data_IF_133992364663
#
_entry.id   IF_133992364663
#
_cell.length_a   1.000
_cell.length_b   1.000
_cell.length_c   1.000
_cell.angle_alpha   90.00
_cell.angle_beta   90.00
_cell.angle_gamma   90.00
#
_symmetry.space_group_name_H-M   'P 1'
#
loop_
_entity.id
_entity.type
_entity.pdbx_description
1 polymer ?
#
# COMPACT_ATOMS: atom_id res chain seq x y z
N UNK A 1 -2.37 -8.49 -31.72
CA UNK A 1 -1.64 -7.58 -31.37
C UNK A 1 -2.11 -6.60 -30.39
N UNK A 2 -2.79 -7.04 -28.15
CA UNK A 2 -3.51 -5.86 -28.03
C UNK A 2 -2.24 -5.83 -27.38
N UNK A 3 -2.19 -4.50 -27.03
CA UNK A 3 -0.92 -3.85 -26.67
C UNK A 3 -1.61 -4.02 -24.68
N UNK A 4 -0.62 -4.22 -23.97
CA UNK A 4 -1.04 -4.50 -22.49
C UNK A 4 -1.11 -3.65 -21.62
N UNK A 5 -1.88 -3.28 -20.74
CA UNK A 5 -2.34 -1.93 -19.93
C UNK A 5 -1.44 -1.43 -19.29
N UNK A 6 -1.84 -0.33 -19.15
CA UNK A 6 0.15 0.88 -19.38
C UNK A 6 0.17 0.75 -17.75
N UNK A 7 1.21 0.50 -17.35
CA UNK A 7 1.86 0.83 -16.02
C UNK A 7 1.44 1.68 -14.84
N UNK A 8 1.43 1.46 -13.83
CA UNK A 8 0.95 2.47 -12.54
C UNK A 8 1.67 3.85 -12.93
N UNK A 9 0.33 4.95 -12.50
CA UNK A 9 0.64 6.17 -13.37
C UNK A 9 2.26 6.50 -12.86
N UNK A 10 2.35 6.05 -11.50
CA UNK A 10 3.67 7.06 -10.87
C UNK A 10 5.22 6.48 -11.50
N UNK A 11 4.86 5.16 -11.93
CA UNK A 11 6.02 4.87 -12.66
C UNK A 11 6.53 4.78 -14.27
N UNK A 12 5.32 5.47 -14.76
CA UNK A 12 5.53 5.67 -16.28
C UNK A 12 5.56 7.40 -16.61
N UNK A 13 6.15 7.99 -15.43
CA UNK A 13 6.41 9.55 -15.17
C UNK A 13 5.13 10.64 -15.91
N UNK A 14 3.96 9.97 -16.32
CA UNK A 14 2.78 10.54 -16.48
C UNK A 14 1.84 11.60 -15.86
N UNK A 15 2.17 11.36 -14.40
CA UNK A 15 1.47 11.66 -13.49
C UNK A 15 0.22 11.68 -13.22
N UNK A 16 -0.45 12.65 -12.98
CA UNK A 16 -1.72 12.45 -13.00
C UNK A 16 -2.56 12.88 -14.77
N UNK A 17 -1.72 13.01 -15.76
CA UNK A 17 -2.41 12.48 -16.99
C UNK A 17 -2.49 11.74 -17.34
N UNK A 18 -1.43 10.94 -16.78
CA UNK A 18 -1.37 9.22 -17.42
C UNK A 18 -2.83 8.43 -17.22
N UNK A 19 -2.79 7.39 -18.58
CA UNK A 19 -4.19 6.67 -18.66
C UNK A 19 -4.98 5.77 -17.29
N UNK A 20 -4.11 5.36 -16.20
CA UNK A 20 -4.56 5.68 -14.58
C UNK A 20 -5.39 6.76 -13.63
N UNK A 21 -4.76 7.82 -14.43
CA UNK A 21 -5.18 8.89 -13.39
C UNK A 21 -5.61 9.85 -13.93
N UNK A 22 -6.61 9.28 -15.04
CA UNK A 22 -7.73 9.30 -15.93
C UNK A 22 -9.12 9.20 -14.87
N UNK A 23 -8.89 8.05 -14.47
CA UNK A 23 -9.78 7.71 -13.02
C UNK A 23 -9.81 8.95 -11.68
N UNK A 24 -8.97 9.39 -11.71
CA UNK A 24 -9.07 10.76 -11.11
C UNK A 24 -9.67 11.91 -11.41
N UNK A 25 -9.71 12.22 -12.43
CA UNK A 25 -10.41 13.48 -13.15
C UNK A 25 -11.95 13.01 -13.37
N UNK A 26 -12.25 11.58 -13.59
CA UNK A 26 -13.81 11.13 -13.69
C UNK A 26 -14.01 11.44 -11.80
N UNK A 27 -13.76 10.79 -11.19
CA UNK A 27 -13.75 10.73 -9.82
C UNK A 27 -14.01 12.19 -9.49
N UNK A 28 -13.41 13.48 -9.58
CA UNK A 28 -13.29 15.01 -9.54
C UNK A 28 -14.30 15.58 -10.31
N UNK A 29 -14.71 15.72 -11.38
CA UNK A 29 -16.01 15.54 -12.16
C UNK A 29 -17.10 15.65 -11.23
N UNK A 30 -17.18 14.40 -10.91
CA UNK A 30 -18.24 14.15 -10.14
C UNK A 30 -17.92 14.60 -8.98
N UNK A 31 -17.03 14.63 -8.42
CA UNK A 31 -17.05 15.47 -7.00
C UNK A 31 -17.59 17.14 -7.38
N UNK A 32 -17.09 17.36 -8.49
CA UNK A 32 -17.46 18.72 -8.98
C UNK A 32 -19.39 19.14 -9.01
N UNK A 33 -19.84 17.67 -10.03
CA UNK A 33 -20.87 18.00 -9.84
C UNK A 33 -22.00 18.06 -9.00
N UNK A 34 -21.33 17.20 -7.85
CA UNK A 34 -22.21 17.07 -6.44
C UNK A 34 -22.29 18.38 -5.97
N UNK A 35 -21.34 19.03 -5.86
CA UNK A 35 -20.76 20.63 -5.25
C UNK A 35 -21.69 21.16 -5.67
N UNK A 36 -21.74 21.68 -6.77
CA UNK A 36 -23.25 22.49 -7.72
C UNK A 36 -24.29 21.97 -7.49
N UNK A 37 -24.35 21.25 -7.24
CA UNK A 37 -26.11 20.51 -6.77
C UNK A 37 -26.12 20.66 -5.23
N UNK A 38 -25.14 20.96 -4.70
CA UNK A 38 -25.53 21.48 -3.08
C UNK A 38 -25.25 20.06 -2.28
N UNK A 39 -24.84 19.06 -3.02
CA UNK A 39 -24.68 17.79 -2.43
C UNK A 39 -23.01 17.16 -2.26
N UNK A 40 -22.33 17.90 -2.25
CA UNK A 40 -20.90 17.41 -1.54
C UNK A 40 -20.85 16.84 -0.62
N UNK A 41 -20.25 15.80 -0.68
CA UNK A 41 -19.94 15.03 0.78
C UNK A 41 -19.11 16.04 1.47
N UNK A 42 -19.24 15.86 2.86
CA UNK A 42 -18.52 16.94 4.04
C UNK A 42 -16.94 15.76 3.96
N UNK A 43 -16.72 15.27 3.70
CA UNK A 43 -15.30 14.35 3.98
C UNK A 43 -14.80 13.07 2.60
N UNK A 44 -14.07 13.70 2.32
CA UNK A 44 -13.03 13.07 1.12
C UNK A 44 -12.09 12.19 1.79
N UNK A 45 -11.54 11.10 1.58
CA UNK A 45 -10.79 10.34 1.24
C UNK A 45 -10.09 9.69 -0.25
N UNK A 46 -8.62 9.82 -0.24
CA UNK A 46 -8.03 9.57 -1.69
C UNK A 46 -6.90 8.59 -0.71
N UNK A 47 -6.81 7.35 -0.94
CA UNK A 47 -5.98 6.23 -1.07
C UNK A 47 -4.81 6.83 -1.84
N UNK A 48 -3.21 6.33 -1.92
CA UNK A 48 -2.73 6.49 -2.78
C UNK A 48 -1.34 5.87 -2.45
N UNK A 49 -0.40 5.81 -2.96
CA UNK A 49 1.36 5.52 -2.79
C UNK A 49 1.72 6.53 -2.35
N UNK A 50 2.48 6.32 -1.38
CA UNK A 50 3.62 7.59 -0.70
C UNK A 50 4.56 8.33 -2.02
N UNK A 51 5.07 8.07 -2.84
CA UNK A 51 5.26 8.18 -3.99
C UNK A 51 4.79 9.29 -4.92
N UNK A 52 3.44 9.74 -4.89
CA UNK A 52 2.49 10.66 -4.72
C UNK A 52 3.04 12.08 -4.46
N UNK A 53 3.53 12.01 -2.95
CA UNK A 53 4.20 13.50 -3.22
C UNK A 53 5.74 13.73 -3.46
N UNK A 54 6.12 13.06 -4.09
CA UNK A 54 7.06 13.38 -4.86
C UNK A 54 7.18 13.00 -6.41
N UNK A 55 6.05 13.00 -6.94
CA UNK A 55 5.86 12.63 -8.53
C UNK A 55 5.76 14.07 -9.18
N UNK A 56 6.05 13.76 -10.53
CA UNK A 56 6.33 15.22 -11.07
C UNK A 56 7.07 16.52 -10.17
N UNK A 57 7.95 15.99 -9.18
CA UNK A 57 8.31 17.23 -8.77
C UNK A 57 8.18 17.67 -7.07
N UNK A 58 6.66 17.15 -6.87
CA UNK A 58 5.28 16.86 -6.09
C UNK A 58 4.26 17.83 -6.58
N UNK A 59 4.27 18.02 -8.21
CA UNK A 59 2.72 18.90 -8.55
C UNK A 59 2.42 18.14 -9.01
N UNK A 60 1.61 16.77 -8.66
CA UNK A 60 0.70 15.95 -8.91
C UNK A 60 0.16 15.83 -7.65
N UNK A 61 0.76 16.01 -6.29
CA UNK A 61 0.16 16.44 -4.60
C UNK A 61 0.07 17.62 -4.61
N UNK A 62 0.60 18.90 -5.05
CA UNK A 62 -0.05 19.97 -5.28
C UNK A 62 -1.25 20.08 -6.19
N UNK A 63 -1.42 19.93 -6.90
CA UNK A 63 -2.95 19.79 -7.52
C UNK A 63 -3.71 18.75 -6.99
N UNK A 64 -3.76 17.90 -6.03
CA UNK A 64 -4.73 17.20 -6.11
C UNK A 64 -5.36 18.07 -4.87
N UNK A 65 -4.06 18.64 -3.88
CA UNK A 65 -4.25 19.67 -2.88
C UNK A 65 -5.03 20.94 -3.30
N UNK A 66 -4.74 21.55 -4.36
CA UNK A 66 -5.44 22.79 -4.99
C UNK A 66 -7.11 22.32 -5.37
N UNK A 67 -7.21 21.52 -5.85
CA UNK A 67 -8.15 20.69 -6.20
C UNK A 67 -9.39 21.22 -5.30
N UNK A 68 -8.91 19.92 -3.78
CA UNK A 68 -10.01 20.04 -3.07
C UNK A 68 -9.87 21.35 -1.91
N UNK A 69 -8.84 22.03 -1.88
CA UNK A 69 -8.78 23.76 -1.06
C UNK A 69 -10.01 23.92 -1.99
N UNK A 70 -9.90 24.19 -3.41
CA UNK A 70 -10.56 24.80 -4.11
C UNK A 70 -11.90 25.41 -3.80
N UNK A 71 -12.41 24.07 -3.43
CA UNK A 71 -13.79 23.55 -3.20
C UNK A 71 -14.00 23.94 -1.76
N UNK A 72 -13.47 24.37 -0.88
CA UNK A 72 -13.65 24.81 0.24
C UNK A 72 -13.30 24.08 1.16
N UNK A 73 -12.96 22.65 1.06
CA UNK A 73 -11.97 21.88 1.83
C UNK A 73 -11.07 22.12 2.57
N UNK A 74 -10.57 21.81 3.73
CA UNK A 74 -9.42 21.77 4.86
C UNK A 74 -8.92 20.48 3.83
N UNK A 75 -7.28 20.28 4.11
CA UNK A 75 -6.99 19.22 3.62
C UNK A 75 -5.18 18.65 3.68
N UNK A 76 -5.30 17.45 4.33
CA UNK A 76 -4.30 17.26 5.17
C UNK A 76 -3.93 15.73 4.38
N UNK A 77 -2.70 15.12 4.75
CA UNK A 77 -2.40 13.91 4.54
C UNK A 77 -1.29 13.61 5.69
N UNK A 78 -1.87 12.12 5.50
CA UNK A 78 -1.03 11.03 6.63
C UNK A 78 -0.33 9.86 6.30
N UNK A 79 0.87 9.43 6.43
CA UNK A 79 1.44 7.89 5.89
C UNK A 79 1.27 7.38 7.15
N UNK A 80 0.41 5.65 6.62
CA UNK A 80 0.57 4.97 7.15
C UNK A 80 1.28 3.35 6.52
N UNK A 81 1.80 2.75 7.35
CA UNK A 81 2.05 1.46 6.81
C UNK A 81 1.47 0.39 7.34
N UNK A 82 0.43 -0.74 6.11
CA UNK A 82 0.09 -1.85 6.95
C UNK A 82 0.68 -2.44 7.83
N UNK A 83 1.85 -2.28 7.82
CA UNK A 83 2.83 -3.04 8.72
C UNK A 83 2.17 -2.74 10.76
N UNK A 84 1.59 -1.44 10.25
CA UNK A 84 0.89 -1.79 11.86
C UNK A 84 -0.18 -2.61 12.39
N UNK A 85 -0.76 -3.37 10.97
CA UNK A 85 -2.06 -3.89 11.31
C UNK A 85 -1.75 -5.50 11.06
N UNK A 86 -0.70 -5.79 10.13
CA UNK A 86 -0.83 -7.07 9.20
C UNK A 86 0.38 -7.10 8.91
N UNK A 87 1.06 -8.33 8.82
CA UNK A 87 2.98 -8.58 8.61
C UNK A 87 2.87 -8.44 6.64
N UNK A 88 2.36 -7.00 6.74
CA UNK A 88 2.82 -6.91 5.78
C UNK A 88 3.57 -5.20 5.14
N UNK A 89 4.52 -4.78 5.06
CA UNK A 89 4.97 -3.63 4.66
C UNK A 89 4.12 -3.24 3.37
N UNK A 90 3.47 -2.21 3.31
CA UNK A 90 2.45 -1.53 2.12
C UNK A 90 2.34 0.05 3.09
N UNK A 91 3.62 0.87 2.94
CA UNK A 91 3.36 2.39 3.18
C UNK A 91 2.37 2.67 1.77
N UNK A 92 1.35 3.78 2.60
CA UNK A 92 -0.22 4.30 2.00
C UNK A 92 0.02 5.97 2.31
N UNK A 93 -0.19 6.73 1.86
CA UNK A 93 -0.75 8.05 1.93
C UNK A 93 -2.42 7.93 1.63
N UNK A 94 -2.90 8.42 2.75
CA UNK A 94 -4.25 9.06 3.14
C UNK A 94 -4.48 10.83 3.35
N UNK A 95 -4.73 10.64 1.96
CA UNK A 95 -5.14 12.34 1.89
C UNK A 95 -6.51 12.79 2.54
N UNK A 96 -6.65 13.45 2.95
CA UNK A 96 -7.84 13.72 4.08
C UNK A 96 -8.52 14.84 3.93
N UNK A 97 -9.91 15.26 3.54
CA UNK A 97 -10.11 17.01 2.95
C UNK A 97 -11.73 16.88 3.45
N UNK A 98 -11.63 17.70 4.25
CA UNK A 98 -12.77 17.51 5.42
C UNK A 98 -13.59 19.25 5.40
N UNK A 99 -15.19 19.25 5.13
CA UNK A 99 -15.35 20.62 5.05
C UNK A 99 -16.21 20.61 6.31
N UNK A 100 -15.41 21.78 7.27
CA UNK A 100 -16.52 22.01 8.78
C UNK A 100 -14.81 22.16 9.76
N UNK A 101 -15.33 22.99 11.01
CA UNK A 101 -14.34 23.21 11.98
C UNK A 101 -13.76 21.96 12.46
N UNK A 102 -12.47 21.18 12.12
CA UNK A 102 -11.77 20.36 12.35
C UNK A 102 -11.71 20.30 14.56
N UNK A 103 -11.66 19.76 15.21
CA UNK A 103 -11.35 19.57 16.42
C UNK A 103 -9.87 19.91 16.60
N UNK A 104 -9.56 20.52 17.32
CA UNK A 104 -7.58 20.84 17.97
C UNK A 104 -7.17 19.77 18.18
N UNK A 105 -8.02 18.62 18.54
CA UNK A 105 -7.73 17.30 19.27
C UNK A 105 -7.26 16.50 17.61
N UNK A 106 -7.39 16.59 16.50
CA UNK A 106 -7.69 16.34 15.42
C UNK A 106 -6.66 16.43 14.45
N UNK A 107 -6.13 18.09 14.77
CA UNK A 107 -5.74 19.09 13.78
C UNK A 107 -3.96 19.89 14.27
N UNK A 108 -3.56 19.13 15.30
CA UNK A 108 -2.26 19.37 15.86
C UNK A 108 -1.10 18.87 15.23
N UNK A 109 -0.84 18.22 14.14
CA UNK A 109 0.02 17.28 13.83
C UNK A 109 0.18 16.13 14.71
N UNK A 110 1.25 14.53 13.76
CA UNK A 110 1.35 13.53 15.02
C UNK A 110 2.64 13.38 14.09
N UNK A 111 2.83 11.77 14.81
CA UNK A 111 4.58 10.68 14.30
C UNK A 111 3.86 10.44 12.60
N UNK A 112 2.26 10.33 12.47
CA UNK A 112 2.02 10.31 10.54
C UNK A 112 2.34 11.42 10.09
N UNK A 113 2.22 12.72 10.29
CA UNK A 113 2.93 13.54 9.44
C UNK A 113 4.49 13.32 9.37
N UNK A 114 4.61 12.35 8.45
CA UNK A 114 6.20 12.28 8.50
C UNK A 114 6.98 13.11 7.50
N UNK A 115 8.18 13.48 7.71
CA UNK A 115 9.22 14.25 6.99
C UNK A 115 9.10 14.52 5.72
N UNK A 116 8.09 13.12 4.89
CA UNK A 116 8.41 13.48 3.60
C UNK A 116 6.48 14.10 3.37
N UNK A 117 5.51 13.87 4.10
CA UNK A 117 4.04 15.00 3.79
C UNK A 117 4.51 16.18 4.05
N UNK A 118 5.26 16.22 5.53
CA UNK A 118 5.75 17.94 5.63
C UNK A 118 6.49 18.51 4.62
N UNK A 119 7.36 17.81 4.32
CA UNK A 119 8.39 18.80 2.97
C UNK A 119 7.33 18.78 1.48
N UNK A 120 5.89 17.86 1.46
CA UNK A 120 5.42 18.01 0.28
C UNK A 120 4.38 19.28 1.23
N UNK A 121 3.93 19.56 2.10
CA UNK A 121 3.04 20.06 2.83
C UNK A 121 3.83 21.92 2.06
N UNK A 122 5.14 21.88 2.53
CA UNK A 122 5.70 23.11 2.75
C UNK A 122 6.36 23.61 0.81
N UNK A 123 5.91 23.17 0.56
CA UNK A 123 5.84 23.48 -1.18
C UNK A 123 4.27 23.75 -1.71
N UNK A 124 3.84 23.59 -0.96
CA UNK A 124 1.83 24.18 -1.51
C UNK A 124 2.02 26.18 -1.42
N UNK A 125 1.53 26.30 -2.46
CA UNK A 125 1.47 27.41 -2.18
C UNK A 125 -0.54 27.73 -2.45
N UNK A 126 -0.91 28.98 -2.46
CA UNK A 126 -1.77 29.60 -2.02
C UNK A 126 -3.22 29.45 -1.44
N UNK A 127 -4.29 28.38 -2.23
CA UNK A 127 -5.22 28.01 -1.32
C UNK A 127 -4.93 26.58 -0.73
N UNK A 128 -4.11 26.13 -1.60
CA UNK A 128 -3.77 24.70 -0.59
C UNK A 128 -3.06 24.94 0.67
N UNK A 129 -2.00 25.79 0.73
CA UNK A 129 -1.48 25.95 1.57
C UNK A 129 -1.99 26.55 2.79
N UNK A 130 -3.21 27.44 2.64
CA UNK A 130 -4.15 28.36 3.39
C UNK A 130 -4.65 27.18 4.17
N UNK A 131 -5.49 25.88 3.16
CA UNK A 131 -6.32 25.35 3.42
C UNK A 131 -5.64 24.03 4.10
N UNK A 132 -4.08 24.04 4.49
CA UNK A 132 -3.51 22.54 4.84
C UNK A 132 -4.07 22.68 6.45
N UNK A 133 -4.12 21.29 6.72
CA UNK A 133 -4.22 20.68 8.10
C UNK A 133 -3.30 19.60 8.54
N UNK A 134 -2.53 19.90 9.28
CA UNK A 134 -1.51 18.58 9.89
C UNK A 134 -2.66 17.26 10.99
N UNK A 135 -3.37 16.57 10.18
CA UNK A 135 -3.61 15.42 10.65
C UNK A 135 -3.21 14.87 11.92
N UNK A 136 -4.33 14.63 13.27
CA UNK A 136 -3.27 14.20 14.73
C UNK A 136 -4.42 13.13 14.82
N UNK A 137 -4.57 11.96 13.99
CA UNK A 137 -5.23 10.57 14.47
C UNK A 137 -4.67 10.07 15.84
N UNK A 138 -5.16 9.52 16.56
CA UNK A 138 -4.61 8.43 17.35
C UNK A 138 -3.57 7.32 16.28
N UNK A 139 -2.29 7.05 17.02
CA UNK A 139 -1.17 6.10 16.71
C UNK A 139 -2.18 4.58 16.71
N UNK A 140 -1.64 3.85 15.69
CA UNK A 140 -2.22 2.80 15.93
C UNK A 140 -1.29 1.78 16.75
N UNK A 141 -1.87 0.54 17.10
CA UNK A 141 -1.62 -0.20 18.31
C UNK A 141 -0.21 -0.91 18.18
N UNK A 142 -0.23 -0.78 16.59
CA UNK A 142 1.13 -1.60 16.08
C UNK A 142 0.21 -3.10 16.23
N UNK A 143 1.55 -4.45 15.49
CA UNK A 143 0.77 -5.73 14.80
C UNK A 143 1.79 -6.77 15.63
N UNK A 144 1.73 -7.58 15.90
CA UNK A 144 2.42 -8.32 16.87
C UNK A 144 2.51 -9.75 15.89
N UNK A 145 1.59 -9.92 14.54
CA UNK A 145 1.43 -10.86 14.16
C UNK A 145 2.62 -11.19 12.96
N UNK A 146 3.08 -12.23 12.62
CA UNK A 146 4.31 -12.27 11.46
C UNK A 146 3.68 -13.16 10.02
N UNK A 147 4.29 -13.03 9.08
CA UNK A 147 4.37 -13.67 8.16
C UNK A 147 3.74 -15.42 8.03
N UNK A 148 4.76 -15.84 9.19
CA UNK A 148 4.33 -17.44 9.47
C UNK A 148 3.04 -17.54 9.59
N UNK A 149 2.60 -16.49 11.14
CA UNK A 149 0.79 -16.95 11.16
C UNK A 149 0.30 -16.92 10.33
N UNK A 150 0.19 -16.70 9.28
CA UNK A 150 -1.01 -16.62 8.44
C UNK A 150 -0.80 -17.67 7.59
N UNK A 151 0.09 -17.86 7.35
CA UNK A 151 0.42 -19.24 6.32
C UNK A 151 -0.58 -20.48 6.54
N UNK A 152 -1.01 -21.21 5.27
CA UNK A 152 -1.62 -21.65 4.95
C UNK A 152 -0.52 -23.65 5.59
N UNK A 153 -1.03 -24.62 6.19
CA UNK A 153 -0.75 -25.73 6.34
C UNK A 153 0.32 -26.38 5.31
N UNK A 154 1.65 -26.62 5.65
CA UNK A 154 2.22 -27.26 4.59
C UNK A 154 2.03 -28.27 3.34
N UNK A 155 0.67 -28.99 3.90
CA UNK A 155 0.44 -30.37 3.42
C UNK A 155 -0.89 -29.19 2.73
N UNK A 156 -1.06 -28.66 2.91
CA UNK A 156 -2.36 -27.83 2.14
C UNK A 156 -1.97 -26.99 0.78
N UNK A 157 -0.57 -27.14 0.56
CA UNK A 157 -0.16 -26.11 -0.55
C UNK A 157 0.66 -26.63 -0.99
N UNK A 158 1.04 -26.40 -2.57
CA UNK A 158 2.21 -26.84 -3.35
C UNK A 158 3.17 -26.05 -3.46
N UNK A 159 4.12 -26.70 -3.35
CA UNK A 159 5.73 -26.65 -3.42
C UNK A 159 6.28 -26.47 -4.51
N UNK A 160 7.04 -25.47 -5.18
CA UNK A 160 8.20 -25.62 -5.96
C UNK A 160 9.17 -26.86 -6.12
N UNK A 161 9.28 -27.68 -7.22
CA UNK A 161 10.00 -28.50 -7.04
C UNK A 161 11.55 -28.31 -7.08
N UNK A 162 12.14 -29.17 -6.39
CA UNK A 162 13.30 -28.83 -5.91
C UNK A 162 14.51 -27.88 -6.91
N UNK A 163 14.50 -28.32 -7.99
CA UNK A 163 15.21 -27.67 -8.90
C UNK A 163 14.17 -26.21 -9.55
N UNK A 164 13.48 -25.95 -9.22
CA UNK A 164 12.99 -24.40 -9.58
C UNK A 164 13.16 -23.61 -8.05
N UNK A 165 13.34 -24.08 -7.11
CA UNK A 165 13.63 -23.61 -5.87
C UNK A 165 15.29 -23.32 -5.88
N UNK A 166 15.79 -24.17 -6.26
CA UNK A 166 17.88 -24.01 -6.68
C UNK A 166 17.79 -22.73 -7.72
N UNK A 167 17.04 -22.80 -9.01
CA UNK A 167 17.21 -21.60 -10.15
C UNK A 167 16.80 -20.24 -9.03
N UNK A 168 15.67 -20.57 -8.49
CA UNK A 168 15.54 -18.82 -7.76
C UNK A 168 16.26 -18.29 -6.98
N UNK A 169 16.62 -19.26 -6.09
CA UNK A 169 18.19 -19.36 -4.98
C UNK A 169 19.36 -18.59 -5.80
N UNK A 170 19.84 -19.48 -7.00
CA UNK A 170 20.78 -18.88 -7.81
C UNK A 170 20.56 -17.56 -8.29
N UNK A 171 19.44 -16.53 -8.43
CA UNK A 171 19.10 -15.28 -8.55
C UNK A 171 19.97 -14.17 -7.75
N UNK A 172 19.88 -14.74 -6.34
CA UNK A 172 20.03 -13.90 -5.17
C UNK A 172 21.78 -13.64 -5.14
N UNK A 173 21.84 -12.24 -5.19
CA UNK A 173 23.38 -11.53 -5.03
C UNK A 173 23.96 -12.11 -3.81
N UNK A 174 25.14 -12.62 -4.03
CA UNK A 174 26.17 -12.78 -3.00
C UNK A 174 25.42 -12.88 -1.59
N UNK A 175 25.49 -11.30 -0.93
CA UNK A 175 24.82 -10.62 0.29
C UNK A 175 23.34 -11.28 0.70
N UNK A 176 22.64 -11.69 -0.16
CA UNK A 176 21.55 -12.59 0.21
C UNK A 176 21.93 -13.95 0.14
N UNK A 177 22.33 -14.59 -0.43
CA UNK A 177 22.63 -15.76 -0.48
C UNK A 177 23.84 -16.39 1.24
N UNK A 178 24.29 -15.53 1.35
CA UNK A 178 25.25 -15.59 2.70
C UNK A 178 24.18 -15.27 3.75
N UNK A 179 23.23 -14.57 3.94
CA UNK A 179 22.09 -14.61 4.95
C UNK A 179 21.76 -15.81 5.04
N UNK A 180 21.02 -16.20 3.65
CA UNK A 180 20.15 -17.57 3.75
C UNK A 180 20.96 -18.80 4.85
N UNK A 181 22.34 -18.76 4.12
CA UNK A 181 23.57 -19.87 4.32
C UNK A 181 23.69 -19.65 5.52
N UNK A 182 23.68 -18.30 6.92
CA UNK A 182 23.90 -17.83 8.11
C UNK A 182 22.30 -18.69 8.70
N UNK A 183 21.30 -18.32 8.04
CA UNK A 183 19.75 -19.15 8.54
C UNK A 183 19.69 -20.65 8.57
N UNK A 184 20.04 -21.24 7.62
CA UNK A 184 20.21 -22.39 7.55
C UNK A 184 21.07 -23.11 8.21
N UNK A 185 22.17 -22.51 8.76
CA UNK A 185 22.94 -23.35 10.25
C UNK A 185 22.42 -22.95 11.64
N UNK A 186 21.47 -22.02 11.82
CA UNK A 186 20.53 -21.66 13.19
C UNK A 186 19.88 -23.05 12.98
N UNK A 187 19.70 -24.08 12.45
CA UNK A 187 18.39 -24.84 12.66
C UNK A 187 16.94 -24.11 12.84
N UNK A 188 16.17 -25.13 13.10
CA UNK A 188 14.61 -24.76 13.40
C UNK A 188 14.11 -24.32 11.50
N UNK A 189 12.88 -23.71 12.11
CA UNK A 189 11.64 -23.02 11.03
C UNK A 189 11.81 -21.50 11.14
N UNK A 190 12.44 -21.26 9.69
CA UNK A 190 12.36 -19.72 9.34
C UNK A 190 11.53 -19.55 8.21
N UNK A 191 10.55 -18.77 8.47
CA UNK A 191 9.83 -17.98 7.34
C UNK A 191 10.30 -16.39 7.08
N UNK A 192 10.04 -16.59 5.75
CA UNK A 192 10.21 -15.48 5.09
C UNK A 192 9.38 -15.19 3.40
N UNK A 193 9.49 -13.93 3.16
CA UNK A 193 9.09 -13.19 2.12
C UNK A 193 9.83 -13.76 0.77
N UNK A 194 9.76 -14.33 -0.16
CA UNK A 194 10.64 -14.36 -1.19
C UNK A 194 10.32 -13.40 -2.18
N UNK A 195 10.77 -12.59 -3.16
CA UNK A 195 10.26 -11.90 -4.48
C UNK A 195 11.77 -11.61 -5.73
N UNK A 196 11.27 -11.45 -6.84
CA UNK A 196 12.25 -11.18 -7.69
C UNK A 196 11.58 -9.56 -8.21
N UNK A 197 13.22 -9.52 -8.51
CA UNK A 197 13.26 -7.83 -8.74
C UNK A 197 14.31 -7.50 -10.23
N UNK A 198 13.78 -7.02 -11.01
CA UNK A 198 14.51 -6.34 -11.97
C UNK A 198 15.79 -5.17 -11.30
N UNK A 199 16.95 -5.95 -11.31
CA UNK A 199 18.02 -4.69 -10.98
C UNK A 199 18.93 -4.26 -12.15
N UNK A 200 19.54 -3.04 -12.20
CA UNK A 200 20.39 -2.88 -12.64
C UNK A 200 21.67 -2.41 -12.54
N UNK A 201 22.58 -3.21 -13.59
CA UNK A 201 24.26 -3.81 -13.02
C UNK A 201 25.03 -3.88 -14.18
N UNK A 202 25.70 -2.50 -14.01
CA UNK A 202 26.45 -2.38 -14.87
C UNK A 202 25.76 -2.38 -16.46
N UNK A 203 25.21 -1.41 -16.57
CA UNK A 203 24.06 -0.76 -17.60
C UNK A 203 23.09 -1.95 -17.56
N UNK A 204 23.09 -3.11 -17.68
CA UNK A 204 22.26 -4.46 -18.36
C UNK A 204 20.96 -4.74 -17.10
N UNK A 205 19.95 -4.94 -17.38
CA UNK A 205 18.64 -5.41 -16.55
C UNK A 205 18.95 -6.41 -16.31
N UNK A 206 19.33 -7.12 -15.40
CA UNK A 206 19.27 -8.21 -14.09
C UNK A 206 18.25 -8.77 -13.51
N UNK A 207 17.22 -10.09 -13.58
CA UNK A 207 16.70 -10.58 -12.47
C UNK A 207 17.13 -11.39 -11.13
N UNK A 208 16.73 -10.24 -10.03
CA UNK A 208 17.49 -10.78 -8.53
C UNK A 208 16.58 -11.39 -8.06
N UNK A 209 16.71 -12.21 -7.26
CA UNK A 209 15.92 -12.64 -5.98
C UNK A 209 16.11 -12.00 -4.58
N UNK A 210 15.77 -11.75 -3.91
CA UNK A 210 15.65 -10.92 -2.46
C UNK A 210 14.51 -11.76 -1.51
N UNK A 211 14.79 -12.28 -0.50
CA UNK A 211 14.57 -12.57 0.82
C UNK A 211 14.87 -11.89 1.76
N UNK A 212 13.54 -11.81 2.54
CA UNK A 212 13.58 -11.19 3.97
C UNK A 212 13.06 -11.87 4.71
N UNK A 213 13.45 -12.33 5.85
CA UNK A 213 13.39 -12.32 7.32
C UNK A 213 12.57 -12.28 8.72
N UNK A 214 11.94 -10.80 8.38
CA UNK A 214 11.79 -9.60 9.70
C UNK A 214 10.84 -10.18 9.66
N UNK A 215 10.04 -11.29 9.56
CA UNK A 215 8.73 -11.55 9.84
C UNK A 215 7.29 -10.59 8.65
N UNK A 216 7.80 -10.37 7.71
CA UNK A 216 7.00 -9.14 6.79
C UNK A 216 7.31 -9.44 5.70
N UNK A 217 5.77 -10.04 4.67
CA UNK A 217 5.58 -10.01 3.54
C UNK A 217 5.68 -8.33 2.97
N UNK A 218 6.35 -8.33 1.33
CA UNK A 218 6.37 -7.59 0.74
C UNK A 218 4.88 -6.76 0.25
N UNK A 219 5.02 -5.22 -0.28
CA UNK A 219 3.92 -5.31 -0.81
C UNK A 219 3.26 -5.89 -1.85
N UNK A 220 2.12 -6.31 -1.07
CA UNK A 220 0.85 -7.00 -2.57
C UNK A 220 0.77 -6.10 -3.79
N UNK A 221 1.19 -6.75 -5.10
CA UNK A 221 0.62 -6.11 -5.93
C UNK A 221 0.01 -7.01 -7.13
N UNK A 222 -1.10 -5.90 -7.78
CA UNK A 222 -1.74 -6.66 -8.66
C UNK A 222 -0.73 -7.78 -9.75
N UNK A 223 -1.24 -8.63 -10.00
CA UNK A 223 -0.18 -9.72 -10.88
C UNK A 223 -0.20 -9.01 -12.38
N UNK A 224 0.75 -9.06 -12.64
CA UNK A 224 1.01 -8.75 -14.15
C UNK A 224 2.05 -9.49 -14.65
N UNK A 225 2.22 -10.74 -14.50
CA UNK A 225 3.17 -12.22 -15.09
C UNK A 225 3.73 -11.71 -13.73
N UNK A 226 4.88 -13.62 -14.14
CA UNK A 226 4.64 -14.12 -13.29
C UNK A 226 5.77 -14.00 -11.76
N UNK A 227 6.88 -12.57 -12.39
CA UNK A 227 7.67 -11.72 -11.36
C UNK A 227 6.72 -10.95 -10.49
N UNK A 228 5.81 -10.57 -10.71
CA UNK A 228 5.13 -9.26 -9.50
C UNK A 228 4.43 -10.26 -8.23
N UNK A 229 4.25 -11.65 -8.28
CA UNK A 229 3.77 -12.47 -7.26
C UNK A 229 4.61 -12.85 -6.19
N UNK A 230 4.31 -12.39 -4.78
CA UNK A 230 4.82 -12.36 -4.06
C UNK A 230 5.19 -13.97 -3.54
N UNK A 231 6.41 -14.61 -2.79
CA UNK A 231 6.31 -16.18 -2.79
C UNK A 231 6.95 -15.93 -1.17
N UNK A 232 6.52 -17.12 -0.73
CA UNK A 232 7.30 -17.76 0.70
C UNK A 232 8.64 -18.23 0.31
N UNK A 233 9.48 -18.13 1.08
CA UNK A 233 10.83 -19.13 1.23
C UNK A 233 10.41 -19.60 2.90
N UNK A 234 10.83 -21.19 2.97
CA UNK A 234 10.89 -22.04 4.17
C UNK A 234 11.97 -22.41 4.46
N UNK A 235 12.90 -21.99 5.60
CA UNK A 235 14.10 -22.56 5.63
C UNK A 235 13.88 -23.15 7.00
N UNK A 236 14.07 -25.16 6.97
CA UNK A 236 13.66 -25.61 8.36
C UNK A 236 15.14 -26.57 8.08
N UNK A 237 15.38 -27.16 9.14
CA UNK A 237 16.91 -27.47 9.53
C UNK A 237 17.67 -27.74 8.13
N UNK A 238 17.98 -26.65 7.86
CA UNK A 238 19.01 -26.54 6.76
C UNK A 238 18.32 -26.43 4.98
N UNK A 239 17.17 -26.95 5.22
CA UNK A 239 16.40 -27.39 3.81
C UNK A 239 16.03 -26.22 3.64
N UNK A 240 15.84 -25.45 2.34
CA UNK A 240 15.01 -24.41 1.68
C UNK A 240 13.79 -24.97 0.65
N UNK A 241 12.57 -24.20 1.42
CA UNK A 241 11.42 -24.95 -0.01
C UNK A 241 10.81 -23.25 -0.07
N UNK A 242 10.26 -23.19 -1.22
CA UNK A 242 9.96 -22.03 -2.34
C UNK A 242 8.81 -22.10 -2.50
N UNK A 243 7.30 -21.51 -2.31
CA UNK A 243 6.10 -21.45 -3.13
C UNK A 243 6.09 -19.83 -3.43
N UNK A 244 4.66 -19.90 -4.37
CA UNK A 244 3.92 -18.59 -4.13
C UNK A 244 3.09 -18.70 -3.00
N UNK A 245 2.89 -17.02 -2.47
CA UNK A 245 1.54 -17.05 -1.99
C UNK A 245 0.06 -17.69 -2.40
N UNK A 246 -0.68 -18.29 -1.97
CA UNK A 246 -1.70 -18.56 -2.20
C UNK A 246 -2.81 -17.20 -2.29
N UNK A 247 -4.16 -17.39 -2.92
CA UNK A 247 -5.00 -16.55 -2.78
C UNK A 247 -5.35 -16.21 -1.48
N UNK A 248 -5.58 -16.95 -0.56
CA UNK A 248 -6.48 -17.30 1.06
C UNK A 248 -5.09 -16.64 1.77
N UNK A 249 -4.02 -16.83 1.39
CA UNK A 249 -2.86 -15.95 2.23
C UNK A 249 -2.79 -14.92 2.23
N UNK A 250 -2.79 -14.62 0.66
CA UNK A 250 -2.61 -12.98 0.20
C UNK A 250 -3.86 -11.95 0.62
N UNK A 251 -5.58 -12.39 0.99
CA UNK A 251 -6.12 -12.03 1.49
C UNK A 251 -6.22 -11.84 2.99
N UNK A 252 -5.56 -12.51 3.99
CA UNK A 252 -5.13 -12.48 5.05
C UNK A 252 -4.00 -11.81 5.39
N UNK A 253 -3.10 -10.85 4.14
CA UNK A 253 -2.11 -10.16 4.07
C UNK A 253 -2.98 -8.90 4.43
N UNK A 254 -4.16 -8.80 3.59
CA UNK A 254 -4.68 -7.82 3.45
C UNK A 254 -5.70 -7.36 4.33
N UNK A 255 -5.71 -8.65 5.51
CA UNK A 255 -7.13 -8.33 6.53
C UNK A 255 -8.49 -8.75 6.32
N UNK A 256 -8.53 -9.33 5.26
CA UNK A 256 -10.22 -9.80 4.68
C UNK A 256 -10.51 -11.08 5.68
N UNK A 257 -11.72 -11.00 5.93
CA UNK A 257 -11.72 -12.23 7.01
C UNK A 257 -11.84 -13.82 6.05
N UNK A 258 -11.76 -14.65 6.85
CA UNK A 258 -11.93 -16.09 6.10
C UNK A 258 -12.73 -16.35 5.73
N UNK A 259 -14.25 -15.42 6.36
CA UNK A 259 -15.42 -15.77 5.55
C UNK A 259 -15.62 -15.08 3.70
N UNK A 260 -14.50 -13.84 3.88
CA UNK A 260 -14.56 -13.55 2.82
C UNK A 260 -14.35 -14.37 1.72
N UNK A 261 -15.61 -14.05 0.42
CA UNK A 261 -15.72 -14.70 -0.48
C UNK A 261 -14.46 -14.33 -1.63
N UNK A 262 -13.69 -15.24 -1.51
CA UNK A 262 -12.41 -14.95 -3.13
C UNK A 262 -13.18 -15.77 -4.61
N UNK A 263 -12.96 -14.62 -5.34
CA UNK A 263 -13.13 -15.99 -7.01
C UNK A 263 -12.44 -16.56 -7.06
N UNK A 264 -13.08 -17.50 -7.64
CA UNK A 264 -12.48 -18.81 -7.79
C UNK A 264 -11.25 -19.18 -8.71
N UNK A 265 -10.70 -17.86 -9.93
CA UNK A 265 -9.95 -17.89 -10.69
C UNK A 265 -8.77 -17.32 -9.17
N UNK A 266 -7.45 -18.16 -9.70
CA UNK A 266 -6.18 -17.37 -8.78
C UNK A 266 -5.73 -16.22 -9.15
N UNK A 267 -5.56 -15.73 -10.42
CA UNK A 267 -5.41 -14.40 -11.25
C UNK A 267 -6.18 -13.31 -10.39
N UNK A 268 -7.87 -13.93 -10.81
CA UNK A 268 -8.63 -12.50 -10.38
C UNK A 268 -8.86 -12.44 -8.59
N UNK A 269 -8.72 -13.43 -7.93
CA UNK A 269 -8.03 -13.18 -6.55
C UNK A 269 -7.03 -12.39 -6.23
N UNK A 270 -5.41 -12.69 -6.71
CA UNK A 270 -5.16 -11.97 -6.60
C UNK A 270 -4.81 -10.50 -6.64
N UNK A 271 -5.58 -10.46 -7.76
CA UNK A 271 -6.21 -8.85 -7.87
C UNK A 271 -6.80 -8.18 -6.97
N UNK A 272 -7.58 -8.88 -6.86
CA UNK A 272 -8.60 -8.24 -5.48
C UNK A 272 -7.71 -7.87 -4.34
N UNK A 273 -6.31 -8.78 -4.06
CA UNK A 273 -5.83 -8.68 -2.95
C UNK A 273 -4.98 -7.51 -3.56
N UNK A 274 -4.33 -7.43 -4.37
CA UNK A 274 -3.00 -6.37 -4.71
C UNK A 274 -3.73 -5.15 -5.25
N UNK A 275 -4.98 -4.76 -5.65
CA UNK A 275 -5.49 -3.96 -5.92
C UNK A 275 -6.71 -3.10 -4.46
N UNK A 276 -6.76 -3.53 -3.76
CA UNK A 276 -7.37 -3.56 -2.60
C UNK A 276 -6.46 -2.51 -1.60
N UNK A 277 -7.16 -2.26 -0.73
CA UNK A 277 -6.72 -1.72 0.54
C UNK A 277 -6.58 -2.30 1.30
N UNK A 278 -5.37 -2.33 2.91
CA UNK A 278 -5.91 -3.15 3.65
C UNK A 278 -6.93 -2.98 4.52
N UNK A 279 -7.63 -3.70 4.93
CA UNK A 279 -9.05 -3.32 5.51
C UNK A 279 -8.57 -2.93 7.20
N UNK A 280 -7.52 -3.60 8.18
CA UNK A 280 -7.78 -3.03 9.49
C UNK A 280 -6.91 -1.49 9.21
N UNK A 281 -5.82 -0.78 8.39
CA UNK A 281 -5.84 0.04 8.06
C UNK A 281 -6.61 1.69 7.71
N UNK A 282 -7.59 0.83 6.56
CA UNK A 282 -9.02 1.62 6.58
C UNK A 282 -9.94 1.71 7.73
N UNK A 283 -9.97 0.59 8.26
CA UNK A 283 -10.75 0.52 9.89
C UNK A 283 -10.18 1.65 10.74
N UNK A 284 -9.11 1.41 11.32
CA UNK A 284 -8.41 2.35 11.88
C UNK A 284 -8.39 3.85 11.54
N UNK A 285 -8.58 4.08 10.50
CA UNK A 285 -8.81 5.63 9.72
C UNK A 285 -9.78 5.90 10.08
N UNK A 286 -11.02 5.03 9.62
CA UNK A 286 -12.22 5.65 10.18
C UNK A 286 -12.31 5.91 11.57
N UNK A 287 -11.78 4.73 12.58
CA UNK A 287 -12.12 5.21 14.13
C UNK A 287 -11.36 6.60 14.42
N UNK A 288 -10.43 6.65 14.22
CA UNK A 288 -8.99 7.24 14.46
C UNK A 288 -9.33 8.76 13.98
N UNK A 289 -9.90 9.19 12.90
CA UNK A 289 -9.97 10.32 12.67
C UNK A 289 -11.30 10.48 11.23
N UNK A 290 -12.02 9.79 10.85
CA UNK A 290 -13.15 10.15 9.90
C UNK A 290 -14.30 10.33 10.90
N UNK A 291 -14.59 9.24 11.56
CA UNK A 291 -16.28 8.81 12.43
C UNK A 291 -15.99 10.58 13.51
N UNK A 292 -14.67 11.08 13.98
CA UNK A 292 -14.60 11.50 14.87
C UNK A 292 -15.03 13.21 14.03
N UNK A 293 -14.36 13.12 13.18
CA UNK A 293 -14.56 14.61 12.35
C UNK A 293 -16.11 14.51 11.43
N UNK A 294 -16.96 13.40 11.73
CA UNK A 294 -17.95 13.50 10.91
C UNK A 294 -19.04 13.77 12.32
N UNK A 295 -18.50 13.49 13.56
CA UNK A 295 -19.46 13.65 14.79
C UNK A 295 -19.52 15.40 15.01
N UNK A 296 -18.90 15.98 14.74
CA UNK A 296 -18.88 17.42 14.93
C UNK A 296 -19.72 18.68 13.96
N UNK A 297 -19.93 17.58 12.99
CA UNK A 297 -21.08 17.96 11.75
C UNK A 297 -22.54 18.50 12.61
N UNK A 298 -22.87 19.34 12.17
CA UNK A 298 -24.28 19.72 12.30
C UNK A 298 -25.28 18.16 12.17
N UNK A 299 -26.37 17.86 12.66
CA UNK A 299 -27.68 16.75 12.23
C UNK A 299 -28.29 17.62 11.19
N UNK A 300 -27.93 16.81 9.56
CA UNK A 300 -28.68 16.76 8.97
C UNK A 300 -28.03 17.74 7.50
N UNK A 301 -26.47 18.14 7.75
CA UNK A 301 -25.59 18.67 6.98
C UNK A 301 -24.97 17.39 5.93
N UNK A 302 -25.99 16.36 5.57
CA UNK A 302 -25.97 15.42 4.39
C UNK A 302 -26.89 15.61 3.17
#
# INVERSE_FOLDING_TARGET
RSAGPPHSPLRSGAGLSGGRSSAFFGFWRLMEALDEAGCAPPLIVVENVVGLLTSRGGADFAALCAALAGRGYRVGAIEADAACFTPQSRPRLFVVAFRGQAPAALSTGGPLVTPAVARARDRLDGAARAAWTDWSPRAPAGCNMRLADLLEPDDAVAWNPPDLTRRLLAMMSPVQAARLAALRATGGRHVGAFFRRTRREAGQSVQRAEARFDGLAGCLRTPRGGSSRQSVIVVEDGAVRTRLLTPREAARLMGLPEAYALPKGVSAALHVAGDGVCVPAVRWLADALLEPLLDVLPPGGV
#
